data_IF_117561741985
#
_entry.id   IF_117561741985
#
_cell.length_a   1.000
_cell.length_b   1.000
_cell.length_c   1.000
_cell.angle_alpha   90.00
_cell.angle_beta   90.00
_cell.angle_gamma   90.00
#
_symmetry.space_group_name_H-M   'P 1'
#
loop_
_entity.id
_entity.type
_entity.pdbx_description
1 polymer ?
#
# COMPACT_ATOMS: atom_id res chain seq x y z
N UNK A 1 9.70 9.57 24.64
CA UNK A 1 9.57 9.16 23.87
C UNK A 1 10.24 9.60 23.14
N UNK A 2 10.75 9.78 22.45
CA UNK A 2 11.47 10.04 21.57
C UNK A 2 10.83 10.10 20.63
N UNK A 3 11.19 11.80 20.19
CA UNK A 3 11.26 11.88 18.40
C UNK A 3 12.19 11.02 17.62
N UNK A 4 12.77 10.32 18.28
CA UNK A 4 13.57 9.23 17.18
C UNK A 4 12.67 8.09 17.33
N UNK A 5 11.24 7.62 17.80
CA UNK A 5 10.71 6.72 17.63
C UNK A 5 10.31 6.53 15.96
N UNK A 6 10.87 4.82 15.41
CA UNK A 6 10.52 5.01 13.97
C UNK A 6 9.18 5.35 13.89
N UNK A 7 8.92 5.39 12.22
CA UNK A 7 7.70 5.95 11.70
C UNK A 7 7.56 4.86 10.67
N UNK A 8 7.09 4.09 10.28
CA UNK A 8 6.45 3.46 8.69
C UNK A 8 6.31 4.51 8.23
N UNK A 9 7.01 3.96 6.77
CA UNK A 9 6.84 4.65 5.98
C UNK A 9 6.04 4.20 4.56
N UNK A 10 5.07 4.83 4.10
CA UNK A 10 4.36 3.88 3.61
C UNK A 10 4.29 4.47 1.50
N UNK A 11 4.73 3.77 0.49
CA UNK A 11 4.98 4.08 -0.34
C UNK A 11 3.80 3.65 -1.19
N UNK A 12 3.01 4.93 -2.02
CA UNK A 12 1.66 4.44 -2.44
C UNK A 12 1.87 4.95 -3.75
N UNK A 13 1.82 4.06 -4.63
CA UNK A 13 2.13 4.95 -6.46
C UNK A 13 0.46 5.11 -6.70
N UNK A 14 0.42 6.32 -7.30
CA UNK A 14 -0.57 7.33 -8.13
C UNK A 14 -1.57 6.29 -8.83
N UNK A 15 -2.88 6.33 -8.79
CA UNK A 15 -3.70 5.60 -9.58
C UNK A 15 -3.63 3.57 -10.02
N UNK A 16 -2.73 2.92 -8.59
CA UNK A 16 -3.12 1.68 -7.98
C UNK A 16 -3.99 1.62 -7.02
N UNK A 17 -4.50 0.84 -7.38
CA UNK A 17 -5.90 0.30 -6.75
C UNK A 17 -5.43 -0.34 -5.69
N UNK A 18 -4.68 -1.01 -5.54
CA UNK A 18 -3.88 -1.66 -4.37
C UNK A 18 -3.30 -1.04 -3.09
N UNK A 19 -2.67 0.42 -4.11
CA UNK A 19 -2.30 1.49 -2.91
C UNK A 19 -3.53 2.05 -2.32
N UNK A 20 -4.63 2.36 -3.23
CA UNK A 20 -5.63 2.56 -2.91
C UNK A 20 -6.77 1.96 -1.56
N UNK A 21 -6.46 0.21 -1.60
CA UNK A 21 -7.27 -0.52 -0.97
C UNK A 21 -6.36 -0.16 0.59
N UNK A 22 -4.85 0.00 0.84
CA UNK A 22 -4.48 0.15 2.07
C UNK A 22 -5.05 1.33 2.11
N UNK A 23 -5.19 2.75 1.49
CA UNK A 23 -5.17 4.03 2.24
C UNK A 23 -6.25 3.96 2.68
N UNK A 24 -7.22 3.22 2.52
CA UNK A 24 -8.78 3.67 2.23
C UNK A 24 -9.10 2.46 3.81
N UNK A 25 -8.06 1.42 4.40
CA UNK A 25 -7.81 0.92 5.49
C UNK A 25 -7.26 1.82 6.17
N UNK A 26 -6.44 2.01 5.89
CA UNK A 26 -5.33 3.05 7.02
C UNK A 26 -6.50 4.08 7.42
N UNK A 27 -7.54 4.71 6.46
CA UNK A 27 -7.79 5.94 6.97
C UNK A 27 -9.18 5.58 7.73
N UNK A 28 -9.70 4.69 7.25
CA UNK A 28 -11.50 4.38 8.03
C UNK A 28 -10.92 3.73 9.41
N UNK A 29 -9.74 3.04 9.58
CA UNK A 29 -9.41 2.47 11.16
C UNK A 29 -8.86 3.51 11.75
N UNK A 30 -8.23 5.21 11.34
CA UNK A 30 -7.81 5.83 12.15
C UNK A 30 -5.89 5.65 12.48
N UNK A 31 -5.72 5.20 11.28
CA UNK A 31 -4.15 4.57 11.54
C UNK A 31 -3.30 5.08 10.18
N UNK A 32 -3.63 6.39 10.21
CA UNK A 32 -2.97 7.22 9.04
C UNK A 32 -1.67 8.23 9.60
N UNK A 33 -1.45 8.17 11.12
CA UNK A 33 -0.94 9.14 11.60
C UNK A 33 0.45 8.13 12.02
N UNK A 34 0.58 6.79 11.49
CA UNK A 34 1.23 5.75 11.92
C UNK A 34 2.47 5.64 11.23
N UNK A 35 1.83 6.34 9.94
CA UNK A 35 3.04 6.56 8.72
C UNK A 35 3.49 7.20 7.76
N UNK A 36 4.10 7.63 7.34
CA UNK A 36 4.35 8.30 6.46
C UNK A 36 4.28 8.15 4.84
N UNK A 37 3.69 8.59 4.37
CA UNK A 37 2.88 8.80 3.11
C UNK A 37 3.95 9.09 2.22
N UNK A 38 4.56 8.18 0.90
CA UNK A 38 5.04 8.97 0.56
C UNK A 38 4.37 8.64 -1.21
N UNK A 39 4.30 9.63 -1.48
CA UNK A 39 3.29 9.29 -2.99
C UNK A 39 3.90 9.15 -4.25
N UNK A 40 4.02 8.03 -4.88
CA UNK A 40 4.82 7.81 -5.84
C UNK A 40 4.39 8.04 -7.13
N UNK A 41 4.51 8.85 -8.04
CA UNK A 41 4.12 9.54 -9.27
C UNK A 41 4.70 8.73 -10.45
N UNK A 42 3.52 7.97 -11.02
CA UNK A 42 5.04 7.39 -12.54
C UNK A 42 5.30 8.45 -13.10
N UNK A 43 4.85 9.74 -13.94
CA UNK A 43 5.64 11.02 -14.76
C UNK A 43 6.62 11.48 -13.78
N UNK A 44 6.48 11.44 -12.75
CA UNK A 44 7.59 11.88 -12.11
C UNK A 44 9.25 11.74 -12.50
N UNK A 45 10.14 12.68 -13.07
CA UNK A 45 11.57 11.98 -13.33
C UNK A 45 12.49 11.28 -12.62
N UNK A 46 12.18 11.12 -10.89
CA UNK A 46 12.49 10.36 -10.15
C UNK A 46 11.94 9.22 -9.90
N UNK A 47 11.04 8.55 -10.12
CA UNK A 47 10.21 7.45 -10.63
C UNK A 47 10.76 6.26 -10.45
N UNK A 48 11.64 6.06 -11.44
CA UNK A 48 12.05 4.61 -11.74
C UNK A 48 13.94 4.68 -10.63
N UNK A 49 14.07 6.03 -10.84
CA UNK A 49 15.54 5.56 -9.34
C UNK A 49 14.70 5.22 -7.98
N UNK A 50 13.46 6.04 -7.62
CA UNK A 50 13.11 5.47 -6.44
C UNK A 50 12.25 4.09 -6.40
N UNK A 51 11.96 3.98 -7.21
CA UNK A 51 11.25 2.36 -7.61
C UNK A 51 12.53 0.98 -7.28
N UNK A 52 13.56 1.46 -8.41
CA UNK A 52 14.90 0.84 -8.50
C UNK A 52 15.59 0.50 -6.94
N UNK A 53 15.96 1.65 -5.84
CA UNK A 53 15.82 1.53 -4.25
C UNK A 53 15.11 0.36 -3.86
N UNK A 54 13.84 1.07 -3.68
CA UNK A 54 12.92 -0.12 -3.40
C UNK A 54 12.80 -1.35 -3.97
N UNK A 55 13.48 -1.74 -4.76
CA UNK A 55 13.38 -3.37 -5.59
C UNK A 55 14.76 -4.00 -4.82
N UNK A 56 15.60 -3.20 -4.39
CA UNK A 56 16.91 -3.23 -4.08
C UNK A 56 16.53 -3.66 -2.28
N UNK A 57 16.07 -3.18 -1.88
CA UNK A 57 15.45 -3.35 -0.38
C UNK A 57 14.34 -4.48 -0.63
N UNK A 58 13.91 -4.73 -1.26
CA UNK A 58 12.37 -6.24 -1.56
C UNK A 58 13.82 -7.56 -2.14
N UNK A 59 14.32 -7.06 -2.75
CA UNK A 59 15.24 -8.28 -3.06
C UNK A 59 14.22 -9.19 -4.46
N UNK A 60 13.72 -8.21 -5.47
CA UNK A 60 12.64 -8.29 -5.72
C UNK A 60 12.02 -7.41 -6.65
N UNK A 61 11.26 -7.92 -7.74
CA UNK A 61 10.40 -6.81 -8.66
C UNK A 61 9.23 -5.75 -7.48
N UNK A 62 9.47 -4.74 -8.03
CA UNK A 62 8.40 -3.74 -6.85
C UNK A 62 7.22 -4.17 -7.33
N UNK A 63 5.88 -4.07 -6.30
CA UNK A 63 4.66 -3.79 -6.22
C UNK A 63 3.94 -3.51 -5.60
N UNK A 64 3.36 -2.16 -6.07
CA UNK A 64 2.46 -1.33 -4.77
C UNK A 64 1.83 -1.44 -3.93
N UNK A 65 1.40 -1.54 -2.76
CA UNK A 65 1.79 -0.33 -2.07
C UNK A 65 2.94 -1.19 -1.26
N UNK A 66 4.33 -0.49 -0.63
CA UNK A 66 5.26 -1.05 -0.83
C UNK A 66 5.66 -0.15 1.12
N UNK A 67 5.53 -0.59 2.46
CA UNK A 67 5.88 -0.14 3.73
C UNK A 67 6.83 -0.44 4.22
N UNK A 68 7.80 0.43 4.69
CA UNK A 68 8.77 -0.22 5.44
C UNK A 68 8.20 0.06 6.77
N UNK A 69 7.64 -0.94 7.13
CA UNK A 69 6.92 -1.69 8.67
C UNK A 69 7.62 -1.50 9.90
N UNK A 70 9.16 -1.50 9.48
CA UNK A 70 9.87 -1.59 10.95
C UNK A 70 11.34 -1.38 9.88
N UNK A 71 12.25 -0.69 10.67
CA UNK A 71 13.30 -0.26 10.09
C UNK A 71 14.33 -1.27 9.17
N UNK A 72 14.59 -1.22 8.17
CA UNK A 72 14.89 -2.31 7.41
C UNK A 72 14.11 -3.14 6.59
N UNK A 73 12.87 -3.34 7.04
CA UNK A 73 12.14 -4.58 6.88
C UNK A 73 10.66 -3.97 6.02
N UNK A 74 10.98 -4.32 4.80
CA UNK A 74 10.02 -4.04 3.71
C UNK A 74 8.72 -4.94 3.36
N UNK A 75 7.68 -4.89 3.35
CA UNK A 75 6.90 -5.39 3.05
C UNK A 75 5.70 -4.69 2.29
N UNK A 76 4.88 -5.84 1.29
CA UNK A 76 4.08 -5.83 0.15
C UNK A 76 2.94 -6.36 0.40
N UNK A 77 1.67 -6.25 -0.79
CA UNK A 77 0.56 -7.06 -0.47
C UNK A 77 -0.36 -6.37 0.54
N UNK A 78 -1.25 -5.41 -0.17
CA UNK A 78 -2.03 -4.81 0.45
C UNK A 78 -3.17 -5.43 1.43
N UNK A 79 -3.37 -6.82 1.14
CA UNK A 79 -4.06 -7.46 2.01
C UNK A 79 -3.40 -7.77 3.12
N UNK A 80 -2.06 -8.15 2.88
CA UNK A 80 -1.13 -8.73 4.22
C UNK A 80 -0.54 -7.90 4.52
N UNK A 81 -0.77 -6.21 4.39
CA UNK A 81 -0.42 -5.02 5.01
C UNK A 81 -1.37 -4.87 5.84
N UNK A 82 -2.51 -5.09 5.66
CA UNK A 82 -3.88 -4.34 6.06
C UNK A 82 -4.15 -5.31 7.40
N UNK A 83 -3.84 -6.72 7.11
CA UNK A 83 -4.08 -7.53 8.33
C UNK A 83 -2.87 -7.47 9.19
N UNK A 84 -1.78 -6.93 9.12
CA UNK A 84 -0.79 -6.73 10.37
C UNK A 84 -1.65 -5.30 10.79
N UNK A 85 -1.77 -4.18 10.34
CA UNK A 85 -1.94 -2.87 10.84
C UNK A 85 -3.20 -3.28 12.10
N UNK A 86 -4.47 -4.19 11.11
CA UNK A 86 -5.57 -4.40 11.65
C UNK A 86 -5.29 -5.10 13.34
N UNK A 87 -4.58 -6.23 12.97
CA UNK A 87 -4.08 -6.89 14.50
C UNK A 87 -3.22 -6.06 15.22
N UNK A 88 -2.87 -5.41 14.76
CA UNK A 88 -1.67 -4.25 15.80
C UNK A 88 -2.80 -3.49 16.48
N UNK A 89 -3.75 -3.10 15.97
CA UNK A 89 -4.88 -2.33 16.40
C UNK A 89 -6.25 -3.12 16.93
N UNK A 90 -6.21 -4.54 16.46
CA UNK A 90 -6.92 -5.24 17.66
C UNK A 90 -8.50 -5.25 16.97
N UNK A 91 -8.45 -4.74 15.48
CA UNK A 91 -9.53 -4.38 14.16
C UNK A 91 -9.91 -5.22 13.91
N UNK A 92 -11.23 -5.97 13.02
CA UNK A 92 -11.46 -6.96 11.72
C UNK A 92 -11.41 -6.28 10.55
N UNK A 93 -10.68 -6.40 9.44
CA UNK A 93 -10.87 -5.27 8.54
C UNK A 93 -12.27 -5.24 7.51
N UNK A 94 -12.99 -6.66 7.67
CA UNK A 94 -13.95 -7.27 7.32
C UNK A 94 -15.74 -6.15 7.64
N UNK A 95 -15.27 -5.52 9.15
CA UNK A 95 -15.73 -4.84 9.83
C UNK A 95 -15.88 -3.51 9.42
N UNK A 96 -14.79 -3.31 8.64
CA UNK A 96 -14.95 -1.37 8.15
C UNK A 96 -15.60 -1.46 7.34
N UNK A 97 -16.66 -0.55 6.93
CA UNK A 97 -17.71 -0.50 6.29
C UNK A 97 -17.01 0.06 4.79
N UNK A 98 -16.45 1.04 4.81
CA UNK A 98 -16.03 1.78 3.76
C UNK A 98 -15.02 1.07 2.75
N UNK A 99 -14.08 0.58 3.77
CA UNK A 99 -13.11 -0.99 3.10
C UNK A 99 -13.97 -2.03 2.15
N UNK A 100 -14.81 -2.50 3.18
CA UNK A 100 -15.63 -3.53 2.43
C UNK A 100 -16.29 -2.83 0.96
N UNK A 101 -17.20 -1.60 1.57
CA UNK A 101 -17.62 -1.46 0.36
C UNK A 101 -17.02 -0.97 -0.79
N UNK A 102 -15.71 -0.74 -0.69
CA UNK A 102 -14.73 -0.68 -2.41
C UNK A 102 -14.31 -1.72 -2.68
N UNK A 103 -13.77 -3.14 -1.57
CA UNK A 103 -13.68 -4.02 -2.01
C UNK A 103 -14.74 -5.29 -2.82
N UNK A 104 -15.76 -4.99 -2.59
CA UNK A 104 -16.58 -5.64 -2.56
C UNK A 104 -17.43 -4.60 -4.43
N UNK A 105 -17.30 -3.34 -4.52
CA UNK A 105 -18.37 -3.02 -5.39
C UNK A 105 -17.09 -2.20 -6.41
N UNK A 106 -16.20 -1.47 -5.96
CA UNK A 106 -15.11 -0.53 -6.60
C UNK A 106 -13.95 -1.39 -7.36
N UNK A 107 -13.40 -1.97 -5.85
CA UNK A 107 -12.05 -2.20 -6.15
C UNK A 107 -12.08 -3.75 -7.69
N UNK A 108 -13.10 -4.44 -7.67
CA UNK A 108 -13.19 -5.24 -8.41
C UNK A 108 -13.57 -5.00 -9.85
N UNK A 109 -13.62 -3.36 -10.10
CA UNK A 109 -13.89 -2.72 -11.73
C UNK A 109 -12.72 -1.89 -12.09
N UNK A 110 -12.27 -1.43 -10.69
CA UNK A 110 -10.57 -1.08 -10.87
C UNK A 110 -9.58 -2.16 -11.57
N UNK A 111 -9.74 -3.10 -10.96
CA UNK A 111 -8.63 -4.67 -11.39
C UNK A 111 -8.96 -4.65 -12.81
N UNK A 112 -10.43 -5.04 -13.51
CA UNK A 112 -10.83 -4.84 -14.85
C UNK A 112 -9.64 -4.07 -15.67
N UNK A 113 -10.11 -2.54 -15.01
CA UNK A 113 -9.64 -1.38 -15.72
C UNK A 113 -7.95 -1.69 -15.85
N UNK A 114 -7.48 -1.53 -14.77
CA UNK A 114 -6.33 -2.08 -14.26
C UNK A 114 -5.30 -3.11 -15.61
N UNK A 115 -6.34 -4.02 -15.57
CA UNK A 115 -5.40 -5.42 -16.18
C UNK A 115 -5.87 -4.78 -17.90
N UNK A 116 -6.37 -4.03 -18.33
CA UNK A 116 -6.78 -3.84 -19.89
C UNK A 116 -5.23 -2.62 -19.97
N UNK A 117 -5.29 -2.08 -18.95
CA UNK A 117 -3.52 -0.61 -19.31
C UNK A 117 -2.39 -1.44 -18.93
N UNK A 118 -2.57 -2.63 -18.31
CA UNK A 118 -1.72 -3.01 -17.60
C UNK A 118 -1.55 -4.69 -18.12
N UNK A 119 -1.89 -5.59 -19.06
CA UNK A 119 -1.96 -6.60 -18.86
C UNK A 119 -1.07 -7.21 -18.15
N UNK A 120 0.20 -7.25 -18.34
CA UNK A 120 1.37 -8.18 -17.15
C UNK A 120 1.62 -8.27 -16.09
N UNK A 121 0.82 -6.49 -15.41
CA UNK A 121 1.37 -6.52 -14.04
C UNK A 121 0.13 -7.16 -13.00
N UNK A 122 -1.26 -7.01 -13.77
CA UNK A 122 -2.08 -7.25 -13.25
C UNK A 122 -2.26 -8.08 -12.25
N UNK A 123 -1.75 -9.54 -12.30
CA UNK A 123 -1.28 -10.10 -11.64
C UNK A 123 -0.75 -10.48 -10.05
N UNK A 124 0.26 -9.15 -10.13
CA UNK A 124 1.05 -8.95 -9.15
C UNK A 124 0.29 -9.17 -7.77
N UNK A 125 -0.31 -8.70 -7.05
CA UNK A 125 -1.11 -8.02 -6.28
C UNK A 125 -0.74 -8.90 -4.79
#
# INVERSE_FOLDING_TARGET
MSGNEFKAKAYLKEGCPFSFKFLVFMSEAGLLDRIEIVRMKPHDPGFEAEKDKLAKHLGKAVTFPVVEVEPGQYQTDSDRLIERYAAEAGLTPDAQPVLSFYKQTIFPQLIELFQIKHPKTAKST
#
